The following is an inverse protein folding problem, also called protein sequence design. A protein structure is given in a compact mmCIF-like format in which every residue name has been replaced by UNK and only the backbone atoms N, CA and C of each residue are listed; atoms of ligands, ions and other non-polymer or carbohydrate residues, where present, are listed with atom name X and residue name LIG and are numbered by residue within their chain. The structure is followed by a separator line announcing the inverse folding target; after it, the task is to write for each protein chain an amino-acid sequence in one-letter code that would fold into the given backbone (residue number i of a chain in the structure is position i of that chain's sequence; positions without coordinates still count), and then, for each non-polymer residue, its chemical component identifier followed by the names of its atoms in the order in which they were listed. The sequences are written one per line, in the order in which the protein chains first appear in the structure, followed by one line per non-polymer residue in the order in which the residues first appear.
data_IF_259570137480
#
_entry.id   IF_259570137480
#
_cell.length_a   1.000
_cell.length_b   1.000
_cell.length_c   1.000
_cell.angle_alpha   90.00
_cell.angle_beta   90.00
_cell.angle_gamma   90.00
#
_symmetry.space_group_name_H-M   'P 1'
#
loop_
_entity.id
_entity.type
_entity.pdbx_description
1 polymer ?
#
# COMPACT_ATOMS: atom_id res chain seq x y z
N UNK A 1 -13.30 10.75 4.93
CA UNK A 1 -12.02 10.58 5.76
C UNK A 1 -12.63 9.26 6.94
N UNK A 2 -11.73 8.60 7.39
CA UNK A 2 -11.72 7.32 7.80
C UNK A 2 -12.21 7.96 9.82
N UNK A 3 -12.82 7.56 10.20
CA UNK A 3 -13.41 7.33 11.13
C UNK A 3 -12.32 6.91 12.40
N UNK A 4 -12.68 7.46 13.51
CA UNK A 4 -11.33 6.81 14.77
C UNK A 4 -12.54 5.53 15.22
N UNK A 5 -11.34 4.55 15.55
CA UNK A 5 -11.86 3.14 15.39
C UNK A 5 -10.61 1.96 16.03
N UNK A 6 -11.08 1.30 17.13
CA UNK A 6 -10.59 0.27 17.46
C UNK A 6 -10.81 -1.49 16.69
N UNK A 7 -10.48 -2.26 16.51
CA UNK A 7 -10.57 -3.46 16.45
C UNK A 7 -9.22 -4.53 16.61
N UNK A 8 -9.36 -4.83 17.55
CA UNK A 8 -8.31 -5.82 18.40
C UNK A 8 -7.13 -5.12 18.27
N UNK A 9 -5.42 -5.44 18.03
CA UNK A 9 -4.65 -4.50 18.21
C UNK A 9 -4.49 -3.29 17.09
N UNK A 10 -5.46 -2.93 16.32
CA UNK A 10 -5.62 -1.91 15.08
C UNK A 10 -6.23 -0.82 15.46
N UNK A 11 -5.81 0.35 15.30
CA UNK A 11 -6.55 1.61 15.73
C UNK A 11 -6.43 2.51 14.39
N UNK A 12 -7.76 2.96 14.02
CA UNK A 12 -7.50 4.16 13.13
C UNK A 12 -7.65 5.66 14.27
N UNK A 13 -6.94 6.73 13.98
CA UNK A 13 -6.46 7.56 14.75
C UNK A 13 -6.44 8.64 13.78
N UNK A 14 -6.80 10.17 14.48
CA UNK A 14 -6.79 11.42 13.77
C UNK A 14 -5.38 12.22 14.56
N UNK A 15 -4.50 13.06 13.95
CA UNK A 15 -3.26 13.40 14.51
C UNK A 15 -3.24 14.64 13.93
N UNK A 16 -3.09 15.97 14.37
CA UNK A 16 -2.36 17.26 13.84
C UNK A 16 -0.96 17.44 13.93
N UNK A 17 -0.60 18.15 12.58
CA UNK A 17 0.59 18.57 12.63
C UNK A 17 0.31 20.49 13.06
N UNK A 18 1.14 20.46 13.83
CA UNK A 18 1.22 21.89 14.03
C UNK A 18 2.17 22.91 12.55
N UNK A 19 1.90 24.09 12.54
CA UNK A 19 2.76 25.14 11.90
C UNK A 19 4.29 25.34 12.62
N UNK A 20 4.05 24.83 13.97
CA UNK A 20 5.32 25.01 14.57
C UNK A 20 6.33 23.83 14.98
N UNK A 21 5.46 23.02 14.37
CA UNK A 21 5.92 21.20 14.55
C UNK A 21 7.76 21.28 13.94
N UNK A 22 8.79 21.54 14.60
CA UNK A 22 9.97 21.21 13.99
C UNK A 22 10.50 20.10 13.04
N UNK A 23 10.09 19.26 13.99
CA UNK A 23 10.39 17.88 13.64
C UNK A 23 9.68 17.45 12.27
N UNK A 24 8.30 17.61 11.92
CA UNK A 24 7.81 17.68 10.98
C UNK A 24 7.87 18.54 9.24
N UNK A 25 8.76 20.07 10.07
CA UNK A 25 9.14 20.79 9.18
C UNK A 25 10.14 20.12 8.59
N UNK A 26 11.38 19.56 9.55
CA UNK A 26 12.87 19.22 8.65
C UNK A 26 12.31 17.99 8.06
N UNK A 27 10.75 17.43 8.21
CA UNK A 27 10.93 15.71 7.62
C UNK A 27 9.95 16.44 5.94
N UNK A 28 9.48 17.35 6.03
CA UNK A 28 8.82 18.02 4.57
C UNK A 28 7.68 17.83 5.29
N UNK A 29 6.83 17.13 6.36
CA UNK A 29 4.98 17.51 6.63
C UNK A 29 4.90 18.80 7.11
N UNK A 30 3.74 18.47 5.99
CA UNK A 30 2.91 19.74 6.05
C UNK A 30 2.22 20.21 7.02
N UNK A 31 1.84 21.30 7.84
CA UNK A 31 0.42 21.24 8.83
C UNK A 31 -0.84 20.98 8.40
N UNK A 32 -1.25 20.26 9.16
CA UNK A 32 -2.61 20.00 8.67
C UNK A 32 -3.40 18.60 9.48
N UNK A 33 -4.31 18.64 9.39
CA UNK A 33 -4.75 17.20 10.08
C UNK A 33 -4.43 16.11 9.30
N UNK A 34 -4.13 15.14 10.08
CA UNK A 34 -4.14 13.67 9.22
C UNK A 34 -4.30 12.28 9.67
N UNK A 35 -4.65 11.02 8.84
CA UNK A 35 -5.19 9.75 9.54
C UNK A 35 -3.96 8.88 9.79
N UNK A 36 -3.65 8.13 10.46
CA UNK A 36 -3.10 7.01 10.79
C UNK A 36 -3.66 5.59 10.96
N UNK A 37 -3.00 4.78 10.39
CA UNK A 37 -3.33 3.23 11.22
C UNK A 37 -2.20 3.15 12.31
N UNK A 38 -2.63 2.76 13.36
CA UNK A 38 -1.53 1.66 14.29
C UNK A 38 -2.03 0.39 14.86
N UNK A 39 -0.35 -0.13 15.25
CA UNK A 39 -0.93 -1.77 15.51
C UNK A 39 0.05 -1.73 17.08
N UNK A 40 -1.28 -1.92 17.95
CA UNK A 40 -0.80 -1.86 19.44
C UNK A 40 0.18 -0.25 20.13
N UNK A 41 -0.02 0.80 19.49
CA UNK A 41 0.01 2.00 19.31
C UNK A 41 1.23 2.39 18.62
N UNK A 42 1.66 1.57 17.94
CA UNK A 42 2.85 1.98 17.23
C UNK A 42 2.03 2.39 15.26
N UNK A 43 2.64 3.38 15.04
CA UNK A 43 2.21 3.88 13.18
C UNK A 43 2.93 2.79 12.53
N UNK A 44 1.49 1.82 11.83
CA UNK A 44 2.16 1.18 10.68
C UNK A 44 2.27 1.98 9.19
N UNK A 45 1.07 3.41 9.23
CA UNK A 45 1.20 4.08 8.03
C UNK A 45 0.35 5.31 8.42
N UNK A 46 0.26 5.93 7.34
CA UNK A 46 -0.83 7.28 7.79
C UNK A 46 -1.21 7.98 6.40
N UNK A 47 -1.55 9.05 6.27
CA UNK A 47 -2.12 9.70 5.02
C UNK A 47 -1.14 11.14 4.49
N UNK A 48 0.09 11.06 5.47
CA UNK A 48 0.69 12.35 5.28
C UNK A 48 1.18 12.77 3.63
N UNK A 49 1.82 13.71 2.93
CA UNK A 49 2.30 13.71 2.43
C UNK A 49 3.84 12.72 1.39
N UNK A 50 4.33 12.31 2.56
CA UNK A 50 5.52 10.99 2.23
C UNK A 50 4.59 9.91 1.89
N UNK A 51 4.16 9.41 2.24
CA UNK A 51 3.12 8.44 1.93
C UNK A 51 2.43 8.34 0.13
N UNK A 52 2.10 9.50 0.39
CA UNK A 52 1.62 10.02 -1.14
C UNK A 52 2.64 9.78 -2.19
N UNK A 53 3.84 10.67 -1.86
CA UNK A 53 5.31 10.02 -2.62
C UNK A 53 5.87 9.27 -2.96
N UNK A 54 5.84 8.39 -2.17
CA UNK A 54 6.74 7.07 -2.24
C UNK A 54 5.98 6.14 -2.77
N UNK A 55 4.34 6.40 -2.70
CA UNK A 55 3.88 5.73 -3.86
C UNK A 55 3.24 6.21 -5.50
N UNK A 56 3.45 6.99 -5.33
CA UNK A 56 3.46 8.07 -7.15
C UNK A 56 3.29 7.42 -8.07
N UNK A 57 5.30 6.32 -8.32
CA UNK A 57 5.10 6.05 -9.11
C UNK A 57 4.33 4.80 -9.41
N UNK A 58 3.33 3.92 -8.20
CA UNK A 58 2.69 3.14 -8.32
C UNK A 58 1.11 3.62 -9.22
N UNK A 59 0.91 4.72 -8.37
CA UNK A 59 0.00 4.98 -8.72
C UNK A 59 -0.08 5.58 -10.44
N UNK A 60 0.89 6.00 -11.00
CA UNK A 60 0.98 6.47 -12.14
C UNK A 60 1.06 5.12 -13.40
N UNK A 61 1.71 4.29 -12.97
CA UNK A 61 1.64 2.92 -13.84
C UNK A 61 0.62 2.20 -13.86
N UNK A 62 -0.23 2.53 -12.56
CA UNK A 62 -1.08 1.14 -12.31
C UNK A 62 -2.18 1.22 -13.81
N UNK A 63 -2.54 0.11 -14.02
CA UNK A 63 -3.12 0.01 -15.32
C UNK A 63 -3.84 -1.29 -15.28
N UNK A 64 -4.56 -1.66 -16.29
CA UNK A 64 -4.92 -3.17 -16.60
C UNK A 64 -5.43 -4.33 -15.45
N UNK A 65 -5.15 -5.57 -15.46
CA UNK A 65 -5.73 -6.09 -13.75
C UNK A 65 -4.39 -5.96 -12.91
N UNK A 66 -4.97 -5.21 -11.78
CA UNK A 66 -4.06 -4.74 -10.64
C UNK A 66 -3.99 -6.00 -9.23
N UNK A 67 -2.99 -6.20 -8.76
CA UNK A 67 -2.87 -6.96 -7.34
C UNK A 67 -2.22 -5.79 -6.58
N UNK A 68 -2.63 -5.72 -5.44
CA UNK A 68 -2.11 -5.13 -4.55
C UNK A 68 -1.92 -6.14 -3.26
N UNK A 69 -0.73 -5.72 -2.53
CA UNK A 69 -0.66 -6.30 -1.27
C UNK A 69 -0.50 -5.48 -0.52
N UNK A 70 -1.62 -5.53 0.65
CA UNK A 70 -1.56 -4.21 1.84
C UNK A 70 -2.99 -3.16 1.74
N UNK A 71 -3.93 -3.06 2.64
CA UNK A 71 -4.91 -2.46 2.36
C UNK A 71 -4.85 -1.02 3.04
N UNK A 72 -3.87 -1.34 4.19
CA UNK A 72 -3.78 0.20 5.01
C UNK A 72 -5.09 0.99 5.46
N UNK A 73 -4.95 1.95 4.87
CA UNK A 73 -5.95 3.18 5.17
C UNK A 73 -6.53 3.56 3.96
N UNK A 74 -6.46 2.49 2.67
CA UNK A 74 -6.48 2.30 1.69
C UNK A 74 -6.41 3.86 0.45
N UNK A 75 -4.81 4.48 1.02
CA UNK A 75 -5.03 5.81 0.06
C UNK A 75 -4.36 5.49 -1.32
N UNK A 76 -4.03 4.37 -1.72
CA UNK A 76 -3.44 3.46 -2.83
C UNK A 76 -4.46 2.96 -3.68
N UNK A 77 -5.33 2.73 -3.32
CA UNK A 77 -6.50 2.20 -3.99
C UNK A 77 -7.70 3.09 -4.47
N UNK A 78 -7.87 4.29 -3.48
CA UNK A 78 -8.87 5.04 -3.67
C UNK A 78 -7.76 5.95 -5.31
N UNK A 79 -6.57 6.28 -5.03
CA UNK A 79 -5.46 6.83 -5.79
C UNK A 79 -5.95 6.17 -7.72
N UNK A 80 -6.09 4.93 -7.57
CA UNK A 80 -6.19 4.32 -8.79
C UNK A 80 -7.45 3.80 -9.16
N UNK A 81 -8.45 3.69 -8.14
CA UNK A 81 -9.78 3.21 -8.52
C UNK A 81 -10.71 3.53 -10.31
N UNK A 82 -10.54 4.99 -9.91
CA UNK A 82 -11.56 5.66 -10.49
C UNK A 82 -10.47 5.44 -11.76
N UNK A 83 -9.04 5.29 -12.65
CA UNK A 83 -8.59 5.28 -13.82
C UNK A 83 -9.19 4.80 -14.39
N UNK A 84 -9.55 5.29 -15.63
CA UNK A 84 -9.84 4.32 -17.04
C UNK A 84 -9.11 3.57 -17.01
N UNK A 85 -7.47 3.71 -17.60
CA UNK A 85 -6.91 2.80 -17.20
C UNK A 85 -6.78 0.91 -16.56
N UNK A 86 -7.53 1.26 -15.08
CA UNK A 86 -7.56 0.38 -14.59
C UNK A 86 -8.64 -0.57 -14.97
N UNK A 87 -9.02 -1.61 -15.12
CA UNK A 87 -10.01 -2.64 -14.91
C UNK A 87 -10.72 -3.31 -13.75
N UNK A 88 -9.47 -4.13 -12.90
CA UNK A 88 -10.17 -4.50 -11.60
C UNK A 88 -8.98 -4.76 -10.64
N UNK A 89 -9.16 -4.51 -9.18
CA UNK A 89 -8.41 -4.07 -8.10
C UNK A 89 -8.44 -5.06 -6.98
N UNK A 90 -7.29 -6.24 -7.12
CA UNK A 90 -7.47 -7.28 -6.05
C UNK A 90 -6.62 -6.85 -4.77
N UNK A 91 -7.22 -6.75 -3.49
CA UNK A 91 -6.39 -6.00 -2.82
C UNK A 91 -6.00 -7.56 -1.55
N UNK A 92 -4.69 -7.73 -1.28
CA UNK A 92 -4.62 -8.85 0.17
C UNK A 92 -4.35 -8.19 1.32
N UNK A 93 -5.04 -8.53 1.71
CA UNK A 93 -4.86 -7.80 3.67
C UNK A 93 -4.96 -8.94 4.63
N UNK A 94 -3.61 -9.40 5.11
CA UNK A 94 -3.51 -10.30 6.19
C UNK A 94 -4.40 -10.60 7.47
N UNK A 95 -4.59 -9.21 7.75
CA UNK A 95 -5.01 -8.92 9.23
C UNK A 95 -6.44 -8.68 8.98
N UNK A 96 -7.43 -9.34 9.34
CA UNK A 96 -9.14 -9.15 9.17
C UNK A 96 -9.43 -8.02 10.21
N UNK A 97 -8.64 -7.57 11.11
CA UNK A 97 -9.02 -6.22 11.68
C UNK A 97 -9.05 -4.89 11.14
N UNK A 98 -7.63 -5.00 10.23
CA UNK A 98 -7.79 -3.67 9.48
C UNK A 98 -8.56 -3.99 8.12
N UNK A 99 -9.29 -5.01 7.53
CA UNK A 99 -10.36 -5.06 6.78
C UNK A 99 -11.48 -4.33 7.57
N UNK A 100 -12.03 -4.84 8.60
CA UNK A 100 -12.90 -4.52 9.43
C UNK A 100 -12.72 -3.22 9.57
N UNK A 101 -11.90 -2.50 10.09
CA UNK A 101 -11.32 -1.01 10.45
C UNK A 101 -11.95 -0.07 8.92
N UNK A 102 -11.82 -0.43 7.93
CA UNK A 102 -11.25 0.56 7.00
C UNK A 102 -11.92 0.06 5.29
N UNK A 103 -12.73 -1.50 5.18
CA UNK A 103 -13.51 -1.85 4.00
C UNK A 103 -14.91 -0.87 3.99
N UNK A 104 -15.74 -0.91 5.12
CA UNK A 104 -17.02 -0.05 5.32
C UNK A 104 -16.91 1.43 5.27
N UNK A 105 -15.97 1.86 5.43
CA UNK A 105 -15.68 3.47 5.71
C UNK A 105 -15.01 3.81 4.00
N UNK A 106 -14.44 3.25 3.36
CA UNK A 106 -13.81 3.51 2.14
C UNK A 106 -15.28 3.78 0.83
N UNK A 107 -15.30 4.70 -0.04
CA UNK A 107 -15.96 4.53 -1.11
C UNK A 107 -15.20 3.41 -1.89
N UNK A 108 -15.08 2.52 -1.91
CA UNK A 108 -14.74 1.70 -3.05
C UNK A 108 -15.95 1.12 -3.73
N UNK A 109 -15.04 1.48 -5.39
CA UNK A 109 -16.58 1.12 -6.41
C UNK A 109 -16.01 -0.50 -6.59
N UNK A 110 -16.81 -0.82 -7.96
CA UNK A 110 -17.02 -2.56 -8.43
C UNK A 110 -15.87 -3.09 -8.72
N UNK A 111 -15.11 -2.43 -9.07
CA UNK A 111 -13.81 -2.52 -9.56
C UNK A 111 -12.65 -3.42 -8.31
N UNK A 112 -13.38 -3.09 -6.70
CA UNK A 112 -12.12 -3.65 -5.72
C UNK A 112 -12.73 -5.05 -5.33
N UNK A 113 -11.79 -5.63 -4.67
CA UNK A 113 -11.98 -6.73 -4.26
C UNK A 113 -11.21 -7.16 -3.18
N UNK A 114 -11.25 -6.99 -2.21
CA UNK A 114 -10.28 -7.29 -0.92
C UNK A 114 -10.66 -8.76 -0.53
N UNK A 115 -9.09 -9.73 -0.58
CA UNK A 115 -9.23 -10.87 -0.11
C UNK A 115 -8.44 -10.81 1.57
N UNK A 116 -9.24 -11.44 1.83
CA UNK A 116 -8.13 -11.43 3.09
C UNK A 116 -6.90 -12.68 3.21
N UNK A 117 -5.70 -12.24 2.79
CA UNK A 117 -4.62 -13.75 2.69
C UNK A 117 -3.29 -12.56 3.08
N UNK A 118 -2.14 -13.46 3.51
CA UNK A 118 -0.92 -12.91 3.14
C UNK A 118 0.06 -13.48 2.08
N UNK A 119 0.48 -12.26 1.57
CA UNK A 119 0.91 -12.30 0.14
C UNK A 119 1.79 -12.94 -0.25
N UNK A 120 2.85 -13.35 1.10
CA UNK A 120 3.78 -14.55 1.10
C UNK A 120 3.29 -15.88 0.40
N UNK A 121 2.03 -16.05 1.20
CA UNK A 121 1.33 -17.43 0.54
C UNK A 121 0.59 -17.48 -0.43
N UNK A 122 -0.31 -16.34 -0.47
CA UNK A 122 -1.31 -16.16 -1.71
C UNK A 122 -0.90 -16.97 -2.86
N UNK A 123 -1.63 -17.75 -3.51
CA UNK A 123 -1.40 -18.46 -4.91
C UNK A 123 -2.36 -17.76 -5.60
N UNK A 124 -2.24 -16.54 -6.61
CA UNK A 124 -3.03 -15.71 -7.91
C UNK A 124 -3.44 -16.55 -9.06
N UNK A 125 -4.78 -16.76 -8.58
CA UNK A 125 -5.75 -17.79 -9.80
C UNK A 125 -5.79 -16.88 -11.02
N UNK A 126 -4.99 -15.69 -11.38
CA UNK A 126 -4.82 -15.31 -12.87
C UNK A 126 -4.06 -14.29 -12.97
N UNK A 127 -3.67 -13.87 -14.41
CA UNK A 127 -2.59 -13.06 -14.66
C UNK A 127 -2.81 -11.51 -14.27
N UNK A 128 -2.04 -10.89 -13.94
CA UNK A 128 -2.22 -8.90 -13.30
C UNK A 128 -1.27 -8.28 -14.68
N UNK A 129 -2.20 -6.61 -14.88
CA UNK A 129 -1.09 -6.08 -15.66
C UNK A 129 0.03 -5.15 -14.21
N UNK A 130 -0.59 -5.37 -13.60
CA UNK A 130 -0.14 -4.27 -12.59
C UNK A 130 -0.09 -4.91 -11.38
N UNK A 131 1.26 -5.00 -10.54
CA UNK A 131 1.63 -5.91 -9.17
C UNK A 131 2.75 -5.13 -8.29
N UNK A 132 1.85 -4.81 -7.06
CA UNK A 132 2.23 -3.78 -6.14
C UNK A 132 2.47 -4.49 -4.95
N UNK A 133 3.02 -4.37 -4.05
CA UNK A 133 3.38 -4.92 -2.44
C UNK A 133 3.55 -3.77 -1.80
N UNK A 134 2.92 -3.12 -1.05
CA UNK A 134 2.94 -2.44 0.27
C UNK A 134 2.69 -2.89 1.56
N UNK A 135 3.73 -3.57 2.22
CA UNK A 135 2.77 -4.73 3.30
C UNK A 135 3.97 -4.33 4.15
N UNK A 136 5.00 -3.70 4.12
CA UNK A 136 6.05 -3.04 5.60
C UNK A 136 5.49 -1.52 5.61
N UNK A 137 5.76 -1.78 7.22
CA UNK A 137 5.66 -0.39 7.89
C UNK A 137 7.28 -0.15 7.99
N UNK A 138 8.27 -0.50 8.15
CA UNK A 138 9.64 -0.16 7.98
C UNK A 138 10.34 -0.79 6.64
N UNK A 139 11.63 -0.24 6.40
CA UNK A 139 12.54 -0.59 5.15
C UNK A 139 14.01 -0.57 5.83
N UNK A 140 14.70 -1.53 5.75
CA UNK A 140 16.58 -2.09 5.13
C UNK A 140 16.85 -2.78 4.30
N UNK A 141 17.97 -3.17 4.47
CA UNK A 141 18.81 -3.85 3.20
C UNK A 141 18.35 -5.40 3.42
N UNK A 142 18.05 -5.85 4.68
CA UNK A 142 17.25 -7.17 5.34
C UNK A 142 16.19 -7.16 4.70
N UNK A 143 15.39 -6.35 5.04
CA UNK A 143 13.86 -6.68 4.45
C UNK A 143 13.54 -6.47 2.62
N UNK A 144 14.91 -5.91 1.56
CA UNK A 144 14.50 -6.17 0.62
C UNK A 144 15.55 -7.45 -0.16
N UNK A 145 16.17 -8.02 1.04
CA UNK A 145 16.95 -8.85 0.56
C UNK A 145 16.06 -10.58 0.75
N UNK A 146 15.46 -10.46 1.91
CA UNK A 146 14.51 -11.44 2.65
C UNK A 146 13.09 -11.46 2.22
N UNK A 147 12.62 -10.55 1.68
CA UNK A 147 11.19 -10.52 1.62
C UNK A 147 10.80 -9.58 0.28
N UNK A 148 11.26 -8.52 0.28
CA UNK A 148 10.68 -7.76 -1.45
C UNK A 148 11.67 -8.61 -2.61
N UNK A 149 12.83 -9.12 -2.46
CA UNK A 149 13.11 -9.98 -3.54
C UNK A 149 12.73 -10.96 -4.28
N UNK A 150 12.21 -12.03 -3.44
CA UNK A 150 11.39 -13.15 -3.43
C UNK A 150 10.50 -13.27 -3.78
N UNK A 151 9.77 -12.58 -2.61
CA UNK A 151 8.39 -11.61 -3.14
C UNK A 151 7.98 -11.28 -4.76
N UNK A 152 8.69 -10.45 -5.39
CA UNK A 152 8.64 -9.98 -6.69
C UNK A 152 8.89 -11.32 -7.20
N UNK A 153 10.08 -12.12 -7.43
CA UNK A 153 10.38 -13.29 -7.76
C UNK A 153 9.06 -14.49 -7.80
N UNK A 154 8.65 -14.14 -6.97
CA UNK A 154 7.23 -15.02 -7.03
C UNK A 154 6.15 -15.20 -8.03
N UNK A 155 5.84 -13.40 -7.21
CA UNK A 155 4.64 -12.51 -8.18
C UNK A 155 4.97 -12.50 -9.92
N UNK A 156 6.06 -12.26 -9.88
CA UNK A 156 6.77 -12.00 -11.60
C UNK A 156 6.18 -13.43 -12.43
N UNK A 157 5.94 -13.99 -11.92
CA UNK A 157 5.18 -15.78 -12.57
C UNK A 157 3.96 -14.74 -13.31
N UNK A 158 3.23 -14.17 -12.48
CA UNK A 158 1.29 -14.11 -11.91
C UNK A 158 1.48 -12.72 -13.13
N UNK A 159 2.51 -11.53 -13.66
CA UNK A 159 2.46 -10.85 -14.51
C UNK A 159 2.06 -11.75 -16.04
N UNK A 160 1.36 -10.89 -16.79
CA UNK A 160 0.87 -10.93 -18.15
C UNK A 160 2.31 -10.90 -18.99
N UNK A 161 2.26 -11.89 -19.95
CA UNK A 161 3.41 -12.09 -21.13
C UNK A 161 3.84 -10.34 -21.02
N UNK A 162 5.01 -10.08 -21.42
CA UNK A 162 5.61 -8.96 -21.97
C UNK A 162 5.27 -8.26 -23.43
N UNK A 163 5.24 -9.62 -24.00
CA UNK A 163 4.18 -9.63 -25.84
C UNK A 163 2.91 -8.99 -25.65
N UNK A 164 1.93 -9.05 -24.67
CA UNK A 164 0.44 -8.77 -24.57
C UNK A 164 0.47 -7.21 -23.77
N UNK A 165 1.40 -6.91 -22.92
CA UNK A 165 1.87 -5.60 -22.25
C UNK A 165 3.15 -5.50 -22.05
N UNK A 166 3.52 -4.79 -22.95
CA UNK A 166 5.14 -4.46 -22.89
C UNK A 166 5.24 -3.42 -21.73
N UNK A 167 3.93 -2.81 -21.22
CA UNK A 167 4.32 -1.77 -19.87
C UNK A 167 3.80 -2.38 -18.82
N UNK A 168 3.51 -3.53 -18.55
CA UNK A 168 3.45 -4.51 -17.24
C UNK A 168 3.98 -4.16 -16.42
N UNK A 169 3.59 -3.74 -15.10
CA UNK A 169 4.69 -3.38 -13.93
C UNK A 169 4.58 -4.00 -12.55
N UNK A 170 5.47 -4.49 -11.75
CA UNK A 170 5.52 -4.90 -10.56
C UNK A 170 6.63 -4.10 -9.98
N UNK A 171 6.31 -3.82 -8.61
CA UNK A 171 7.23 -3.38 -7.35
C UNK A 171 6.67 -3.64 -6.28
N UNK A 172 7.85 -3.00 -5.25
CA UNK A 172 7.32 -2.95 -3.88
C UNK A 172 7.61 -1.24 -3.32
N UNK A 173 6.79 -0.97 -1.94
CA UNK A 173 6.82 0.16 -1.68
C UNK A 173 8.41 0.41 -1.53
N UNK A 174 8.79 1.74 -1.22
CA UNK A 174 10.20 2.09 -0.91
C UNK A 174 11.61 0.58 -1.26
N UNK A 175 11.50 0.06 -2.59
CA UNK A 175 11.96 -1.06 -3.06
C UNK A 175 13.50 -0.62 -3.03
N UNK A 176 13.57 0.90 -4.08
CA UNK A 176 14.76 1.10 -4.15
C UNK A 176 15.59 1.77 -2.77
N UNK A 177 14.67 2.61 -2.09
CA UNK A 177 15.89 3.40 -0.74
C UNK A 177 16.17 1.72 0.45
N UNK A 178 15.32 0.62 0.23
CA UNK A 178 15.45 -0.26 0.86
C UNK A 178 16.74 -1.24 0.52
N UNK A 179 16.87 -1.48 -1.09
CA UNK A 179 18.00 -1.66 -1.78
C UNK A 179 19.43 -1.19 -1.19
N UNK A 180 19.46 0.15 -1.11
CA UNK A 180 20.44 1.30 -1.10
C UNK A 180 20.83 1.39 0.67
N UNK A 181 19.80 -0.01 1.37
CA UNK A 181 20.20 0.23 2.68
C UNK A 181 19.54 1.71 3.47
N UNK A 182 18.99 2.29 3.12
CA UNK A 182 18.09 3.81 3.76
C UNK A 182 17.22 2.69 4.41
N UNK A 183 16.83 3.70 5.73
CA UNK A 183 15.69 3.32 6.83
C UNK A 183 14.81 3.93 6.64
N UNK A 184 13.73 3.67 6.18
CA UNK A 184 12.44 4.61 6.41
C UNK A 184 11.42 4.09 8.03
#
# INVERSE_FOLDING_TARGET
ILQEKTVGDFAIEHFEVSEHDLYARLHGIESGEYVKLTQNGNVVMSDTQMEKETNADFVRNAHGDVLIGGLGIGLIVLAIQDKEAVNTITILEKNEEVIELVKNQLPLNEKVQIVNADAFTYKPKMKYNTIYMDIWNYINEDVYHEEMKPLIAKYRKSLVSNTDDPNRYIDCWCKLQAKKGERI
#
